data_IF_705655527317
#
_entry.id   IF_705655527317
#
_cell.length_a   1.000
_cell.length_b   1.000
_cell.length_c   1.000
_cell.angle_alpha   90.00
_cell.angle_beta   90.00
_cell.angle_gamma   90.00
#
_symmetry.space_group_name_H-M   'P 1'
#
loop_
_entity.id
_entity.type
_entity.pdbx_description
1 polymer ?
#
# COMPACT_ATOMS: atom_id res chain seq x y z
N UNK A 1 17.29 5.59 14.28
CA UNK A 1 16.20 6.47 15.11
C UNK A 1 16.00 7.81 14.49
N UNK A 2 17.16 8.78 13.58
CA UNK A 2 16.58 9.86 13.34
C UNK A 2 15.68 9.69 12.02
N UNK A 3 15.96 8.67 10.79
CA UNK A 3 15.02 8.25 10.17
C UNK A 3 13.73 7.81 10.43
N UNK A 4 13.37 6.99 11.53
CA UNK A 4 12.37 6.50 11.60
C UNK A 4 11.16 7.67 12.51
N UNK A 5 12.16 8.95 12.60
CA UNK A 5 11.17 9.83 13.18
C UNK A 5 10.75 10.61 12.13
N UNK A 6 11.18 11.19 10.88
CA UNK A 6 10.93 11.27 10.09
C UNK A 6 9.91 10.45 9.52
N UNK A 7 9.55 9.26 9.09
CA UNK A 7 8.63 8.35 8.82
C UNK A 7 7.45 8.37 9.18
N UNK A 8 7.85 8.68 10.39
CA UNK A 8 6.44 8.66 11.08
C UNK A 8 5.37 10.30 11.10
N UNK A 9 6.60 11.41 11.20
CA UNK A 9 6.12 12.60 10.51
C UNK A 9 5.14 12.57 9.12
N UNK A 10 5.90 12.07 7.99
CA UNK A 10 4.97 12.28 6.65
C UNK A 10 3.92 10.98 6.61
N UNK A 11 3.95 10.19 7.60
CA UNK A 11 3.01 8.90 7.70
C UNK A 11 1.60 10.11 8.62
N UNK A 12 1.58 10.82 9.29
CA UNK A 12 0.62 11.79 9.86
C UNK A 12 0.14 12.30 8.79
N UNK A 13 1.34 13.44 8.11
CA UNK A 13 0.60 14.18 7.32
C UNK A 13 -0.56 13.46 6.25
N UNK A 14 -0.67 12.13 5.74
CA UNK A 14 -1.21 11.35 5.07
C UNK A 14 -2.46 10.89 6.14
N UNK A 15 -2.44 11.36 7.18
CA UNK A 15 -3.70 10.69 8.20
C UNK A 15 -4.86 12.36 7.76
N UNK A 16 -4.31 13.38 7.24
CA UNK A 16 -5.39 14.75 6.47
C UNK A 16 -5.87 14.24 5.35
N UNK A 17 -5.59 13.13 4.32
CA UNK A 17 -6.02 12.74 3.17
C UNK A 17 -7.20 11.50 2.91
N UNK A 18 -8.28 12.18 3.82
CA UNK A 18 -9.37 11.41 4.32
C UNK A 18 -10.12 10.41 2.78
N UNK A 19 -10.49 11.57 2.46
CA UNK A 19 -11.27 11.52 1.29
C UNK A 19 -10.29 10.54 0.23
N UNK A 20 -9.16 10.52 -0.23
CA UNK A 20 -8.27 10.04 -0.93
C UNK A 20 -8.03 8.55 -0.38
N UNK A 21 -8.10 8.04 1.25
CA UNK A 21 -8.26 7.16 2.09
C UNK A 21 -8.86 5.89 1.69
N UNK A 22 -9.98 7.16 2.09
CA UNK A 22 -11.52 6.14 1.81
C UNK A 22 -12.28 5.76 0.38
N UNK A 23 -10.99 6.25 -0.42
CA UNK A 23 -11.73 6.07 -2.17
C UNK A 23 -10.69 4.96 -2.15
N UNK A 24 -9.44 4.57 -1.94
CA UNK A 24 -8.62 3.68 -2.30
C UNK A 24 -9.61 2.87 -1.36
N UNK A 25 -9.84 2.85 -0.01
CA UNK A 25 -10.53 1.54 0.86
C UNK A 25 -11.77 1.34 -0.37
N UNK A 26 -12.43 2.41 -0.60
CA UNK A 26 -14.38 1.57 -1.75
C UNK A 26 -13.58 0.87 -2.54
N UNK A 27 -12.38 0.80 -3.09
CA UNK A 27 -11.82 0.41 -4.47
C UNK A 27 -11.38 -1.04 -4.19
N UNK A 28 -10.72 -1.47 -3.26
CA UNK A 28 -9.67 -2.68 -2.46
C UNK A 28 -10.89 -3.29 -1.58
N UNK A 29 -11.76 -2.50 -0.77
CA UNK A 29 -13.04 -3.71 -0.28
C UNK A 29 -13.28 -4.46 -0.44
N UNK A 30 -13.94 -5.03 -1.53
CA UNK A 30 -14.53 -6.05 -2.07
C UNK A 30 -13.78 -7.37 -2.20
N UNK A 31 -12.49 -7.35 -2.41
CA UNK A 31 -11.81 -8.21 -2.51
C UNK A 31 -10.84 -8.29 -1.04
N UNK A 32 -10.90 -7.53 0.00
CA UNK A 32 -10.71 -7.95 1.35
C UNK A 32 -11.55 -8.39 1.90
N UNK A 33 -10.84 -9.71 2.38
CA UNK A 33 -11.33 -10.78 3.58
C UNK A 33 -11.35 -10.44 5.01
N UNK A 34 -10.92 -11.59 6.02
CA UNK A 34 -11.55 -11.38 7.52
C UNK A 34 -10.43 -11.72 8.42
N UNK A 35 -9.53 -12.49 7.77
CA UNK A 35 -7.81 -12.36 8.14
C UNK A 35 -6.74 -11.98 7.63
N UNK A 36 -6.48 -11.01 8.02
CA UNK A 36 -5.89 -9.92 7.07
C UNK A 36 -4.41 -9.73 7.61
N UNK A 37 -3.46 -10.04 7.19
CA UNK A 37 -2.20 -9.06 6.86
C UNK A 37 -1.67 -8.07 5.95
N UNK A 38 -1.92 -6.90 6.96
CA UNK A 38 -1.33 -5.74 6.34
C UNK A 38 0.58 -5.48 6.14
N UNK A 39 0.92 -5.48 5.18
CA UNK A 39 2.56 -5.04 5.28
C UNK A 39 2.54 -3.56 4.79
N UNK A 40 3.67 -3.14 5.57
CA UNK A 40 4.02 -1.53 5.31
C UNK A 40 2.63 -0.63 5.89
N UNK A 41 2.30 -1.53 7.20
CA UNK A 41 1.34 -0.45 7.94
C UNK A 41 1.50 0.82 8.37
N UNK A 42 2.52 1.35 8.41
CA UNK A 42 3.15 2.51 9.14
C UNK A 42 2.82 2.90 10.35
N UNK A 43 1.95 3.66 10.45
CA UNK A 43 1.11 4.63 11.76
C UNK A 43 -0.05 3.57 11.56
N UNK A 44 -0.96 2.95 11.29
CA UNK A 44 -2.09 2.19 10.98
C UNK A 44 -3.15 3.32 10.30
N UNK A 45 -3.01 4.09 9.39
CA UNK A 45 -4.37 5.25 8.34
C UNK A 45 -4.69 4.18 8.05
N UNK A 46 -4.19 2.56 7.36
CA UNK A 46 -5.32 1.67 6.87
C UNK A 46 -5.63 0.88 7.71
N UNK A 47 -5.19 0.11 8.52
CA UNK A 47 -5.64 -0.73 9.63
C UNK A 47 -6.88 -0.25 10.00
N UNK A 48 -7.08 1.11 10.85
CA UNK A 48 -8.24 1.66 11.22
C UNK A 48 -9.71 1.75 10.63
N UNK A 49 -9.46 1.19 8.94
CA UNK A 49 -10.84 0.60 8.21
C UNK A 49 -10.96 -0.62 8.21
N UNK A 50 -10.02 -1.44 8.86
CA UNK A 50 -10.71 -2.89 9.16
C UNK A 50 -11.15 -3.18 10.12
N UNK A 51 -10.72 -2.76 11.24
CA UNK A 51 -10.76 -2.58 12.68
C UNK A 51 -12.46 -3.74 13.12
N UNK A 52 -13.22 -4.12 12.23
CA UNK A 52 -14.23 -5.04 12.15
C UNK A 52 -14.17 -6.25 11.31
N UNK A 53 -12.77 -6.81 11.32
CA UNK A 53 -12.64 -8.06 10.88
C UNK A 53 -12.02 -9.06 12.27
N UNK A 54 -11.77 -10.06 11.37
CA UNK A 54 -11.63 -11.40 12.19
C UNK A 54 -10.17 -11.16 12.93
N UNK A 55 -9.51 -10.78 12.12
CA UNK A 55 -7.97 -10.58 12.42
C UNK A 55 -7.12 -9.94 11.93
N UNK A 56 -6.33 -8.78 12.28
CA UNK A 56 -5.53 -7.90 11.41
C UNK A 56 -4.46 -7.56 12.54
N UNK A 57 -3.07 -8.19 11.50
CA UNK A 57 -2.07 -8.44 11.37
C UNK A 57 -1.36 -7.42 10.74
N UNK A 58 -1.30 -5.93 11.34
CA UNK A 58 -0.46 -4.68 11.12
C UNK A 58 1.00 -5.20 10.83
N UNK A 59 1.60 -5.00 10.39
CA UNK A 59 2.71 -5.33 9.75
C UNK A 59 4.05 -4.28 9.43
N UNK A 60 5.55 -3.51 9.99
CA UNK A 60 6.22 -2.84 9.30
C UNK A 60 7.22 -3.02 9.58
N UNK A 61 8.88 -2.79 8.80
CA UNK A 61 10.15 -2.97 9.05
C UNK A 61 10.55 -2.26 10.09
N UNK A 62 9.71 -1.25 10.45
CA UNK A 62 10.44 0.02 11.33
C UNK A 62 9.63 -0.19 13.29
N UNK A 63 10.62 -0.83 13.94
CA UNK A 63 9.96 -1.16 15.45
C UNK A 63 9.19 0.16 15.58
N UNK A 64 9.54 1.16 15.70
CA UNK A 64 8.67 2.58 16.00
C UNK A 64 7.36 2.60 15.31
N UNK A 65 7.28 1.78 14.50
CA UNK A 65 5.51 1.74 13.64
C UNK A 65 4.95 0.78 14.29
N UNK A 66 5.56 0.03 14.88
CA UNK A 66 5.00 -1.63 15.48
C UNK A 66 4.41 -0.88 16.87
N UNK A 67 5.30 0.06 17.56
CA UNK A 67 5.32 0.25 18.46
C UNK A 67 4.34 1.20 18.83
N UNK A 68 3.88 2.26 17.54
CA UNK A 68 3.10 3.33 17.73
C UNK A 68 1.62 1.97 17.49
N UNK A 69 1.48 1.10 16.38
CA UNK A 69 0.34 0.68 16.14
C UNK A 69 -0.08 -0.16 17.89
N UNK A 70 0.92 -0.72 18.42
CA UNK A 70 0.23 -1.25 19.70
C UNK A 70 -0.12 -0.33 20.77
N UNK A 71 0.49 0.70 20.79
CA UNK A 71 -0.07 1.96 21.47
C UNK A 71 -1.22 2.64 20.92
N UNK A 72 -1.59 2.40 20.04
CA UNK A 72 -3.05 3.06 19.28
C UNK A 72 -3.88 2.03 19.49
N UNK A 73 -3.93 1.24 18.96
CA UNK A 73 -4.67 -0.49 18.46
C UNK A 73 -5.02 -1.19 20.17
N UNK A 74 -4.17 -0.86 21.10
CA UNK A 74 -4.17 -2.00 22.19
C UNK A 74 -5.67 -1.96 22.70
N UNK A 75 -6.70 -1.80 22.11
CA UNK A 75 -8.00 -1.77 22.94
C UNK A 75 -8.35 -3.39 21.93
N UNK A 76 -7.84 -3.11 20.68
CA UNK A 76 -8.50 -4.34 20.32
C UNK A 76 -8.08 -5.36 19.93
N UNK A 77 -8.70 -6.44 20.57
CA UNK A 77 -8.06 -8.07 20.47
C UNK A 77 -7.67 -8.50 19.22
N UNK A 78 -8.39 -8.32 18.57
CA UNK A 78 -8.39 -8.47 17.14
C UNK A 78 -7.36 -8.31 16.50
N UNK A 79 -6.73 -6.68 16.86
CA UNK A 79 -4.93 -6.46 16.19
C UNK A 79 -4.03 -7.01 16.93
N UNK A 80 -3.27 -7.76 16.23
CA UNK A 80 -1.83 -8.05 16.56
C UNK A 80 -0.78 -7.23 15.58
N UNK A 81 0.19 -6.43 16.25
CA UNK A 81 1.04 -5.67 15.31
C UNK A 81 2.27 -6.78 15.71
N UNK A 82 2.95 -6.87 14.12
CA UNK A 82 4.25 -7.24 14.51
C UNK A 82 5.37 -7.04 13.66
N UNK A 83 6.95 -6.57 13.74
CA UNK A 83 7.83 -6.19 13.11
C UNK A 83 8.02 -7.25 11.64
N UNK A 84 7.76 -7.20 10.32
CA UNK A 84 7.91 -7.39 9.07
C UNK A 84 9.25 -6.95 8.20
N UNK A 85 9.84 -7.19 8.07
CA UNK A 85 10.68 -6.41 6.95
C UNK A 85 10.84 -7.94 5.62
N UNK A 86 10.11 -7.09 4.52
CA UNK A 86 10.40 -8.12 3.43
C UNK A 86 11.16 -8.20 3.09
N UNK A 87 12.35 -7.88 3.30
CA UNK A 87 14.10 -7.97 2.90
C UNK A 87 14.48 -9.42 3.93
N UNK A 88 14.01 -9.53 4.64
CA UNK A 88 14.48 -10.30 5.73
C UNK A 88 13.66 -11.11 6.34
N UNK A 89 12.25 -11.83 5.12
CA UNK A 89 11.23 -12.60 6.15
C UNK A 89 11.81 -13.67 7.14
N UNK A 90 12.28 -14.16 7.05
CA UNK A 90 13.23 -15.22 7.86
C UNK A 90 12.71 -14.97 9.32
N UNK A 91 12.69 -13.72 10.15
CA UNK A 91 12.57 -12.79 11.21
C UNK A 91 10.93 -13.02 11.82
N UNK A 92 9.98 -13.38 11.04
CA UNK A 92 8.44 -13.79 10.47
C UNK A 92 8.22 -15.28 10.82
N UNK A 93 9.16 -16.46 11.66
CA UNK A 93 8.43 -17.60 11.87
C UNK A 93 7.26 -17.81 12.14
N UNK A 94 6.23 -18.52 11.70
CA UNK A 94 4.84 -18.93 11.93
C UNK A 94 4.17 -17.79 11.71
N UNK A 95 4.04 -16.88 10.75
CA UNK A 95 3.13 -16.36 9.94
C UNK A 95 2.06 -16.97 9.19
N UNK A 96 2.35 -18.60 9.28
CA UNK A 96 1.24 -19.44 8.07
C UNK A 96 0.34 -19.57 9.19
N UNK A 97 0.72 -19.60 10.36
CA UNK A 97 -0.58 -20.63 11.37
C UNK A 97 -2.10 -19.30 11.45
N UNK A 98 -1.63 -18.31 10.91
CA UNK A 98 -2.43 -17.11 11.00
C UNK A 98 -3.46 -17.46 9.99
N UNK A 99 -3.35 -18.09 9.20
CA UNK A 99 -4.58 -18.34 8.11
C UNK A 99 -4.76 -17.24 7.14
N UNK A 100 -3.66 -16.87 6.99
CA UNK A 100 -4.56 -15.13 6.27
C UNK A 100 -5.06 -15.59 4.87
N UNK A 101 -6.49 -15.05 5.03
CA UNK A 101 -7.09 -14.91 3.79
C UNK A 101 -6.84 -13.69 2.51
N UNK A 102 -5.95 -12.90 3.02
CA UNK A 102 -5.94 -11.70 2.66
C UNK A 102 -4.81 -10.70 3.14
N UNK A 103 -3.60 -10.61 2.04
CA UNK A 103 -2.41 -9.86 2.22
C UNK A 103 -2.83 -9.21 1.28
N UNK A 104 -2.69 -7.49 2.42
CA UNK A 104 -2.34 -5.97 1.83
C UNK A 104 -1.16 -5.47 1.90
N UNK A 105 -1.01 -5.26 0.84
CA UNK A 105 0.40 -4.97 0.38
C UNK A 105 0.59 -3.00 0.07
N UNK A 106 -0.15 -2.10 0.18
CA UNK A 106 -0.23 -0.82 -0.47
C UNK A 106 1.44 0.40 0.10
N UNK A 107 1.68 1.22 -1.29
CA UNK A 107 3.33 1.36 -1.43
C UNK A 107 4.35 1.38 -0.60
N UNK A 108 4.37 -0.62 -1.22
CA UNK A 108 6.08 -0.93 -0.27
C UNK A 108 6.29 -1.58 -0.62
N UNK A 109 6.19 -2.05 -1.84
CA UNK A 109 6.97 -3.33 -3.20
C UNK A 109 8.04 -2.47 -3.71
N UNK A 110 8.23 -1.11 -3.84
CA UNK A 110 8.32 -0.30 -4.41
C UNK A 110 9.78 0.26 -3.86
N UNK A 111 9.50 -0.42 -2.63
CA UNK A 111 11.19 0.07 -1.48
C UNK A 111 11.56 -1.33 -1.59
N UNK A 112 11.34 -2.57 -2.14
CA UNK A 112 11.87 -3.48 -1.94
C UNK A 112 12.95 -3.83 -3.09
N UNK A 113 14.06 -3.94 -2.56
CA UNK A 113 14.77 -4.16 -3.90
C UNK A 113 14.52 -5.30 -4.52
N UNK A 114 14.24 -6.38 -3.86
CA UNK A 114 14.03 -8.07 -4.58
C UNK A 114 12.28 -8.36 -4.27
N UNK A 115 11.55 -7.73 -5.44
CA UNK A 115 10.37 -7.90 -5.49
C UNK A 115 9.59 -8.73 -5.40
N UNK A 116 10.59 -10.23 -6.23
CA UNK A 116 10.01 -11.43 -6.67
C UNK A 116 9.76 -11.89 -5.60
N UNK A 117 11.31 -12.21 -4.52
CA UNK A 117 11.15 -13.00 -3.08
C UNK A 117 10.02 -12.14 -2.10
N UNK A 118 9.75 -10.87 -2.45
CA UNK A 118 8.57 -10.02 -1.69
C UNK A 118 7.06 -10.76 -1.98
N UNK A 119 7.13 -10.77 -3.08
CA UNK A 119 5.82 -11.60 -3.58
C UNK A 119 5.83 -12.75 -3.36
N UNK A 120 6.70 -13.75 -3.57
CA UNK A 120 7.10 -15.04 -2.87
C UNK A 120 6.48 -15.34 -1.96
N UNK A 121 7.28 -14.70 -1.14
CA UNK A 121 6.78 -14.70 0.56
C UNK A 121 5.15 -14.22 0.77
N UNK A 122 4.80 -13.20 0.23
CA UNK A 122 3.22 -12.48 0.21
C UNK A 122 2.63 -14.27 -0.18
N UNK A 123 2.83 -14.92 -1.02
CA UNK A 123 2.23 -16.01 -1.66
C UNK A 123 2.18 -16.81 -0.83
N UNK A 124 3.46 -17.27 0.14
CA UNK A 124 3.64 -18.71 1.23
C UNK A 124 2.97 -18.29 2.54
N UNK A 125 2.67 -16.68 2.92
CA UNK A 125 1.34 -16.52 3.97
C UNK A 125 0.72 -16.82 4.10
N UNK A 126 -0.07 -16.65 2.84
CA UNK A 126 -1.36 -16.85 2.74
C UNK A 126 -2.19 -18.15 2.44
N UNK A 127 -3.30 -18.03 3.13
CA UNK A 127 -4.06 -19.74 2.88
C UNK A 127 -4.48 -20.16 1.35
N UNK A 128 -4.60 -20.99 1.24
CA UNK A 128 -5.48 -21.88 0.02
C UNK A 128 -6.06 -20.51 -0.28
N UNK A 129 -6.39 -20.44 -1.59
CA UNK A 129 -7.45 -19.03 -2.20
C UNK A 129 -7.32 -17.89 -1.83
N UNK A 130 -6.64 -17.48 -0.73
CA UNK A 130 -6.51 -16.42 -0.33
C UNK A 130 -6.16 -15.13 -1.21
N UNK A 131 -6.07 -13.85 -1.16
CA UNK A 131 -5.82 -12.67 -1.81
C UNK A 131 -4.19 -11.82 -1.58
N UNK A 132 -4.05 -11.45 -2.30
CA UNK A 132 -2.70 -10.27 -2.11
C UNK A 132 -3.40 -9.13 -3.30
N UNK A 133 -3.94 -8.03 -2.42
CA UNK A 133 -4.37 -6.90 -2.34
C UNK A 133 -3.16 -5.91 -2.66
N UNK A 134 -2.44 -5.54 -3.57
CA UNK A 134 -1.63 -4.84 -3.85
C UNK A 134 -1.95 -3.34 -4.82
N UNK A 135 -1.33 -2.29 -4.42
CA UNK A 135 -1.17 -1.06 -5.03
C UNK A 135 0.48 -0.71 -4.96
N UNK A 136 1.07 -0.10 -5.83
CA UNK A 136 1.88 0.42 -6.24
C UNK A 136 2.06 1.89 -7.11
N UNK A 137 2.76 2.64 -7.26
CA UNK A 137 3.33 3.68 -7.95
C UNK A 137 3.07 3.33 -9.52
N UNK A 138 2.10 3.79 -10.19
CA UNK A 138 2.25 3.70 -11.33
C UNK A 138 3.69 4.40 -12.26
N UNK A 139 3.89 3.75 -13.36
CA UNK A 139 4.77 4.32 -14.92
C UNK A 139 6.06 4.78 -14.54
N UNK A 140 6.98 4.44 -14.62
CA UNK A 140 8.65 4.82 -14.73
C UNK A 140 8.72 5.99 -15.22
N UNK A 141 8.42 6.26 -15.91
CA UNK A 141 8.08 8.09 -16.80
C UNK A 141 7.73 9.07 -15.42
N UNK A 142 6.96 8.57 -14.42
CA UNK A 142 6.67 9.46 -13.38
C UNK A 142 7.37 9.55 -12.24
N UNK A 143 8.55 8.76 -12.55
CA UNK A 143 9.79 8.80 -11.14
C UNK A 143 10.45 9.89 -11.35
N UNK A 144 10.45 10.94 -9.93
CA UNK A 144 11.19 11.86 -9.83
C UNK A 144 12.37 12.21 -8.68
N UNK A 145 12.08 13.53 -8.30
CA UNK A 145 12.54 13.93 -6.61
C UNK A 145 12.13 12.90 -5.74
N UNK A 146 10.68 13.19 -5.41
CA UNK A 146 10.17 12.61 -4.36
C UNK A 146 10.56 11.23 -4.12
N UNK A 147 10.55 10.30 -5.50
CA UNK A 147 10.55 8.80 -5.25
C UNK A 147 11.92 8.84 -4.78
N UNK A 148 13.27 9.36 -5.44
CA UNK A 148 14.07 9.16 -4.94
C UNK A 148 14.77 9.36 -3.07
N UNK A 149 13.84 10.60 -3.12
CA UNK A 149 13.91 11.07 -1.33
C UNK A 149 13.20 9.75 -0.67
N UNK A 150 12.23 9.17 -1.20
CA UNK A 150 11.75 8.19 -0.07
C UNK A 150 12.18 7.06 -0.58
N UNK A 151 13.78 6.86 -1.18
CA UNK A 151 14.18 5.57 -1.42
C UNK A 151 13.33 4.37 -2.59
N UNK A 152 12.50 4.87 -3.00
CA UNK A 152 11.77 3.94 -4.03
C UNK A 152 12.78 3.56 -5.57
N UNK A 153 12.91 2.56 -5.14
CA UNK A 153 13.79 1.46 -6.43
C UNK A 153 13.16 1.25 -7.53
N UNK A 154 11.98 1.71 -7.78
CA UNK A 154 11.17 1.82 -9.00
C UNK A 154 9.67 1.67 -8.85
N UNK A 155 9.16 2.01 -10.20
CA UNK A 155 7.28 2.49 -10.46
C UNK A 155 6.65 0.99 -11.27
N UNK A 156 5.73 0.87 -11.53
CA UNK A 156 5.23 -0.22 -11.99
C UNK A 156 4.29 0.09 -13.51
N UNK A 157 4.32 -0.92 -14.58
CA UNK A 157 3.07 -1.22 -15.33
C UNK A 157 2.32 -2.31 -15.07
N UNK A 158 1.74 -2.23 -15.63
CA UNK A 158 0.39 -3.66 -16.13
C UNK A 158 1.63 -4.81 -16.88
N UNK A 159 2.37 -4.35 -17.75
CA UNK A 159 3.18 -5.27 -18.25
C UNK A 159 4.54 -5.69 -17.37
N UNK A 160 5.15 -5.02 -16.12
CA UNK A 160 5.90 -5.19 -15.59
C UNK A 160 5.49 -6.50 -14.25
N UNK A 161 4.22 -5.85 -13.76
CA UNK A 161 3.55 -6.40 -12.45
C UNK A 161 3.45 -7.38 -12.48
N UNK A 162 2.23 -8.05 -13.17
CA UNK A 162 1.57 -8.78 -13.68
C UNK A 162 2.34 -9.97 -13.89
N UNK A 163 3.58 -10.13 -14.65
CA UNK A 163 4.14 -11.39 -14.76
C UNK A 163 5.03 -11.91 -13.86
N UNK A 164 5.70 -11.00 -12.86
CA UNK A 164 5.88 -11.41 -11.63
C UNK A 164 5.57 -11.90 -10.58
N UNK A 165 3.95 -11.34 -10.39
CA UNK A 165 2.68 -11.93 -9.67
C UNK A 165 2.63 -13.47 -9.84
N UNK A 166 2.31 -13.70 -10.95
CA UNK A 166 2.32 -14.58 -12.03
C UNK A 166 3.18 -15.72 -11.40
N UNK A 167 4.62 -15.45 -11.89
CA UNK A 167 5.97 -16.42 -11.90
C UNK A 167 5.93 -16.66 -10.23
N UNK A 168 5.22 -15.97 -9.55
CA UNK A 168 5.18 -16.31 -7.97
C UNK A 168 3.82 -17.24 -7.32
N UNK A 169 3.38 -17.07 -8.42
CA UNK A 169 2.22 -18.57 -8.02
C UNK A 169 0.25 -17.71 -7.87
N UNK A 170 0.59 -16.37 -8.42
CA UNK A 170 -0.92 -15.58 -8.40
C UNK A 170 -2.05 -15.71 -9.22
N UNK A 171 -2.96 -16.20 -9.48
CA UNK A 171 -3.67 -16.09 -10.50
C UNK A 171 -4.25 -14.75 -10.37
N UNK A 172 -4.14 -13.57 -11.43
CA UNK A 172 -4.46 -12.65 -11.40
C UNK A 172 -6.53 -12.25 -11.41
N UNK A 173 -6.68 -11.88 -10.65
CA UNK A 173 -8.58 -11.44 -10.36
C UNK A 173 -8.81 -10.11 -11.45
N UNK A 174 -7.70 -9.26 -10.40
CA UNK A 174 -8.29 -7.60 -11.32
C UNK A 174 -6.55 -7.01 -11.35
N UNK A 175 -7.14 -6.05 -12.28
CA UNK A 175 -5.89 -5.47 -12.17
C UNK A 175 -6.52 -3.75 -12.90
N UNK A 176 -6.25 -2.55 -12.65
CA UNK A 176 -6.87 -1.09 -12.96
C UNK A 176 -5.84 0.19 -12.39
N UNK A 177 -5.97 0.80 -12.81
CA UNK A 177 -5.23 1.99 -12.27
C UNK A 177 -6.20 2.90 -11.86
N UNK A 178 -5.60 3.80 -11.16
CA UNK A 178 -7.03 4.94 -10.60
C UNK A 178 -6.00 6.67 -9.92
N UNK A 179 -6.45 7.62 -9.80
CA UNK A 179 -6.13 8.95 -9.83
C UNK A 179 -5.38 9.44 -10.92
N UNK A 180 -6.18 9.45 -11.91
CA UNK A 180 -5.29 10.38 -13.19
C UNK A 180 -5.05 11.48 -12.78
N UNK A 181 -6.06 12.35 -11.93
CA UNK A 181 -5.42 13.89 -12.22
C UNK A 181 -4.61 13.78 -11.42
N UNK A 182 -4.10 13.24 -10.10
CA UNK A 182 -2.99 13.24 -9.15
C UNK A 182 -2.37 12.99 -10.02
N UNK A 183 -2.06 11.82 -11.14
CA UNK A 183 -0.82 11.85 -11.79
C UNK A 183 -0.49 13.27 -12.60
N UNK A 184 -1.15 13.53 -12.93
CA UNK A 184 -0.91 15.13 -13.48
C UNK A 184 -0.36 16.26 -12.51
N UNK A 185 -0.66 16.39 -11.46
CA UNK A 185 0.07 16.76 -10.39
C UNK A 185 1.62 16.43 -9.44
N UNK A 186 1.29 15.17 -9.79
CA UNK A 186 2.62 14.54 -9.50
C UNK A 186 3.53 14.82 -10.41
N UNK A 187 3.14 14.73 -11.72
CA UNK A 187 3.79 14.82 -12.88
C UNK A 187 4.72 16.53 -12.98
N UNK A 188 4.21 17.07 -13.01
CA UNK A 188 4.44 18.61 -12.52
C UNK A 188 5.43 18.75 -11.30
N UNK A 189 4.71 18.35 -9.77
CA UNK A 189 5.53 18.81 -8.83
C UNK A 189 7.00 17.92 -8.99
N UNK A 190 7.10 16.41 -9.57
CA UNK A 190 8.37 16.19 -9.34
C UNK A 190 9.42 15.75 -10.61
N UNK A 191 8.72 16.11 -11.81
CA UNK A 191 9.30 16.29 -12.90
C UNK A 191 9.47 17.46 -13.44
N UNK A 192 8.89 18.99 -13.24
CA UNK A 192 9.10 20.15 -13.76
C UNK A 192 9.28 20.77 -12.62
N UNK A 193 8.88 20.68 -10.98
CA UNK A 193 9.11 21.57 -10.14
C UNK A 193 10.52 21.25 -9.63
N UNK A 194 10.69 19.81 -9.61
CA UNK A 194 11.83 19.03 -9.01
C UNK A 194 11.41 18.88 -7.24
N UNK A 195 10.37 19.41 -6.74
CA UNK A 195 9.95 19.51 -5.08
C UNK A 195 10.14 17.97 -4.80
N UNK A 196 11.24 17.75 -3.11
CA UNK A 196 11.66 17.05 -2.62
C UNK A 196 10.72 16.02 -1.96
N UNK A 197 10.00 17.16 -1.19
CA UNK A 197 8.98 17.41 0.09
C UNK A 197 7.72 17.47 -0.35
N UNK A 198 6.27 16.26 0.21
CA UNK A 198 5.21 16.55 -0.40
C UNK A 198 4.61 17.85 0.67
N UNK A 199 3.89 18.72 0.19
CA UNK A 199 3.37 19.93 0.89
C UNK A 199 2.02 19.31 1.45
N UNK A 200 1.79 19.69 2.91
CA UNK A 200 0.43 19.40 3.31
C UNK A 200 -0.62 20.13 3.30
N UNK A 201 -0.27 21.30 2.47
CA UNK A 201 -1.50 22.20 1.77
C UNK A 201 -2.23 21.82 0.49
N UNK A 202 -1.09 21.14 -0.33
CA UNK A 202 -1.64 20.68 -1.65
C UNK A 202 -2.14 19.35 -1.40
N UNK A 203 -1.78 18.55 -0.29
CA UNK A 203 -2.55 17.06 -0.11
C UNK A 203 -4.06 17.62 0.04
N UNK A 204 -3.72 18.43 1.14
CA UNK A 204 -5.52 18.65 2.01
C UNK A 204 -6.28 19.79 0.81
N UNK A 205 -5.85 20.14 -0.29
CA UNK A 205 -6.68 20.76 -1.08
C UNK A 205 -6.64 19.70 -2.67
N UNK A 206 -5.91 19.05 -2.74
CA UNK A 206 -6.20 17.50 -3.55
C UNK A 206 -7.54 17.15 -3.14
N UNK A 207 -7.29 16.35 -1.48
CA UNK A 207 -8.25 15.43 -0.51
C UNK A 207 -9.52 16.21 -0.47
N UNK A 208 -9.56 17.81 -0.62
CA UNK A 208 -11.20 17.91 0.14
C UNK A 208 -11.99 18.29 -1.31
N UNK A 209 -10.94 19.33 -2.41
CA UNK A 209 -11.49 19.03 -3.51
C UNK A 209 -11.62 18.30 -4.94
N UNK A 210 -10.55 18.08 -4.58
CA UNK A 210 -10.08 17.06 -6.41
C UNK A 210 -11.03 15.46 -5.99
N UNK A 211 -10.43 14.89 -4.89
CA UNK A 211 -10.32 13.30 -4.65
C UNK A 211 -12.19 13.01 -4.64
N UNK A 212 -12.59 13.64 -4.15
CA UNK A 212 -14.24 13.62 -4.43
C UNK A 212 -15.02 13.49 -5.65
N UNK A 213 -14.65 14.22 -6.51
CA UNK A 213 -15.28 14.38 -7.91
C UNK A 213 -14.28 13.32 -8.85
N UNK A 214 -12.65 12.93 -8.57
CA UNK A 214 -12.22 12.29 -9.02
C UNK A 214 -12.48 10.71 -9.18
N UNK A 215 -12.61 10.25 -8.13
CA UNK A 215 -13.52 9.03 -7.43
C UNK A 215 -14.98 9.15 -8.13
N UNK A 216 -15.53 9.79 -8.25
CA UNK A 216 -16.89 9.97 -8.79
C UNK A 216 -16.76 9.39 -10.39
N UNK A 217 -15.62 10.32 -10.92
CA UNK A 217 -15.54 10.02 -12.64
C UNK A 217 -14.84 8.81 -12.77
N UNK A 218 -13.91 8.42 -11.63
CA UNK A 218 -12.96 6.90 -12.44
C UNK A 218 -14.27 5.59 -11.71
N UNK A 219 -15.14 5.89 -10.81
CA UNK A 219 -16.47 4.98 -10.59
C UNK A 219 -16.83 4.71 -11.99
N UNK A 220 -17.14 5.39 -12.78
CA UNK A 220 -17.86 5.31 -13.98
C UNK A 220 -17.36 4.47 -15.24
N UNK A 221 -15.97 4.51 -15.28
CA UNK A 221 -15.07 4.41 -16.31
C UNK A 221 -14.18 3.95 -15.72
N UNK A 222 -13.16 2.61 -15.32
CA UNK A 222 -11.80 2.59 -15.17
C UNK A 222 -10.77 3.64 -15.74
N UNK A 223 -9.66 3.96 -15.46
CA UNK A 223 -8.86 4.68 -16.53
C UNK A 223 -7.57 3.91 -17.08
N UNK A 224 -7.41 3.71 -18.22
CA UNK A 224 -6.61 3.51 -18.67
C UNK A 224 -5.12 3.78 -18.02
N UNK A 225 -5.07 4.31 -17.73
CA UNK A 225 -3.80 5.22 -16.61
C UNK A 225 -4.13 6.22 -15.45
N UNK A 226 -3.15 6.18 -14.93
CA UNK A 226 -3.17 6.74 -13.18
C UNK A 226 -2.13 6.65 -12.41
N UNK A 227 -2.06 7.79 -11.34
CA UNK A 227 -0.73 7.59 -10.33
C UNK A 227 -0.18 6.31 -9.61
N UNK A 228 -1.34 5.66 -9.81
CA UNK A 228 -1.75 4.40 -8.89
C UNK A 228 -1.82 3.28 -10.04
N UNK A 229 -1.19 1.72 -9.63
CA UNK A 229 -1.70 0.85 -10.05
C UNK A 229 -2.06 -0.19 -9.21
N UNK A 230 -3.09 -0.68 -9.29
CA UNK A 230 -4.00 -2.07 -8.50
C UNK A 230 -3.75 -3.23 -9.08
N UNK A 231 -3.31 -4.40 -8.37
CA UNK A 231 -3.59 -5.63 -8.78
C UNK A 231 -3.86 -6.44 -7.65
N UNK A 232 -4.75 -7.14 -7.82
CA UNK A 232 -4.89 -8.25 -6.95
C UNK A 232 -4.81 -9.54 -7.53
N UNK A 233 -4.65 -10.35 -6.87
CA UNK A 233 -4.04 -11.99 -7.08
C UNK A 233 -4.61 -12.58 -6.56
N UNK A 234 -4.89 -14.43 -6.55
CA UNK A 234 -5.61 -14.87 -5.36
C UNK A 234 -4.21 -16.10 -5.57
N UNK A 235 -3.89 -16.54 -4.85
CA UNK A 235 -3.55 -17.84 -4.29
C UNK A 235 -4.03 -19.21 -4.93
N UNK A 236 -3.44 -19.98 -5.87
CA UNK A 236 -3.94 -21.15 -6.19
C UNK A 236 -3.61 -22.29 -5.50
#
# INVERSE_FOLDING_TARGET
MESDKVTISDLEIMIQARNYRNWMYRRLAPSIGQRILEVGAGIGNFTEMFLDRELIVPSDKYQSCVEYLKTRLNTNPKVVPLQLDLENPAAAENLADFSFDTVICLNVLEHVQDDLRALSYMHSVLAPAGRLVLLVPAFQFLYGSVDRAIEHHRRYTKKDLIPKMRQTGFKIENTFYMNVIGMFGWFWNNRIMKIEEENSAQIGLFDHYIAPWAERIERLAPPPFGLSLIAIGRKE
#
